data_IF_744180027943
#
_entry.id   IF_744180027943
#
_cell.length_a   1.000
_cell.length_b   1.000
_cell.length_c   1.000
_cell.angle_alpha   90.00
_cell.angle_beta   90.00
_cell.angle_gamma   90.00
#
_symmetry.space_group_name_H-M   'P 1'
#
loop_
_entity.id
_entity.type
_entity.pdbx_description
1 polymer ?
#
# COMPACT_ATOMS: atom_id res chain seq x y z
N UNK A 1 -20.17 5.10 -26.97
CA UNK A 1 -20.47 5.63 -25.16
C UNK A 1 -19.00 5.62 -24.70
N UNK A 2 -18.23 6.79 -24.64
CA UNK A 2 -17.45 7.29 -23.76
C UNK A 2 -17.78 8.58 -22.75
N UNK A 3 -17.65 8.18 -21.60
CA UNK A 3 -17.71 9.02 -20.52
C UNK A 3 -18.36 8.29 -19.05
N UNK A 4 -17.13 8.13 -18.34
CA UNK A 4 -16.87 7.69 -16.74
C UNK A 4 -15.72 7.78 -15.96
N UNK A 5 -14.53 8.68 -16.75
CA UNK A 5 -13.68 8.61 -15.46
C UNK A 5 -13.41 10.49 -16.18
N UNK A 6 -13.53 11.01 -15.25
CA UNK A 6 -13.89 12.50 -14.97
C UNK A 6 -11.98 12.80 -15.27
N UNK A 7 -12.13 13.82 -15.60
CA UNK A 7 -11.07 14.56 -15.40
C UNK A 7 -9.87 14.44 -14.13
N UNK A 8 -9.19 13.10 -14.43
CA UNK A 8 -7.82 13.18 -13.28
C UNK A 8 -7.07 14.70 -13.19
N UNK A 9 -7.81 15.38 -12.00
CA UNK A 9 -6.31 17.03 -12.11
C UNK A 9 -4.86 16.07 -12.29
N UNK A 10 -4.31 16.84 -13.51
CA UNK A 10 -3.13 16.70 -13.64
C UNK A 10 -2.36 16.82 -12.26
N UNK A 11 -1.11 16.48 -11.87
CA UNK A 11 -0.46 16.38 -10.75
C UNK A 11 0.12 17.54 -10.37
N UNK A 12 -0.62 18.12 -9.03
CA UNK A 12 0.36 19.81 -8.86
C UNK A 12 1.80 19.22 -8.30
N UNK A 13 2.19 19.03 -9.67
CA UNK A 13 3.96 18.47 -9.47
C UNK A 13 4.71 19.46 -10.39
N UNK A 14 5.65 20.06 -10.56
CA UNK A 14 6.41 20.37 -11.33
C UNK A 14 7.36 19.49 -11.85
N UNK A 15 8.05 19.88 -13.07
CA UNK A 15 9.04 19.00 -13.49
C UNK A 15 10.13 18.38 -12.81
N UNK A 16 11.02 18.69 -12.01
CA UNK A 16 11.52 18.46 -10.44
C UNK A 16 10.77 18.40 -9.51
N UNK A 17 9.62 17.66 -9.23
CA UNK A 17 9.30 16.86 -8.26
C UNK A 17 8.83 15.49 -9.21
N UNK A 18 9.56 14.77 -8.69
CA UNK A 18 10.01 13.51 -8.77
C UNK A 18 8.28 12.56 -8.34
N UNK A 19 7.80 11.23 -8.76
CA UNK A 19 6.66 10.61 -8.20
C UNK A 19 6.50 10.98 -6.71
N UNK A 20 5.03 10.98 -6.47
CA UNK A 20 4.90 10.86 -4.78
C UNK A 20 5.20 9.36 -4.50
N UNK A 21 6.11 9.89 -3.54
CA UNK A 21 7.28 8.16 -3.20
C UNK A 21 6.26 7.70 -2.60
N UNK A 22 4.98 8.26 -2.28
CA UNK A 22 3.21 6.89 -2.14
C UNK A 22 2.25 6.68 -3.26
N UNK A 23 3.00 7.19 -4.60
CA UNK A 23 1.97 6.93 -5.35
C UNK A 23 2.87 5.71 -6.03
N UNK A 24 3.79 5.74 -5.95
CA UNK A 24 4.51 4.47 -5.98
C UNK A 24 3.85 3.05 -5.48
N UNK A 25 2.70 2.79 -5.61
CA UNK A 25 2.25 1.85 -4.65
C UNK A 25 3.21 1.20 -3.88
N UNK A 26 3.86 1.25 -2.76
CA UNK A 26 5.19 0.42 -2.10
C UNK A 26 4.69 -1.07 -2.16
N UNK A 27 5.87 -1.32 -2.78
CA UNK A 27 5.93 -2.85 -3.02
C UNK A 27 5.76 -3.34 -1.74
N UNK A 28 5.12 -4.35 -1.11
CA UNK A 28 5.57 -5.16 0.19
C UNK A 28 4.22 -5.57 0.45
N UNK A 29 4.73 -6.19 1.70
CA UNK A 29 3.78 -7.23 1.86
C UNK A 29 4.11 -7.13 3.86
N UNK A 30 3.14 -6.64 4.82
CA UNK A 30 3.11 -6.70 6.26
C UNK A 30 2.75 -8.54 6.50
N UNK A 31 3.77 -8.69 7.42
CA UNK A 31 3.74 -10.34 7.88
C UNK A 31 3.24 -10.30 8.91
N UNK A 32 2.12 -10.79 9.64
CA UNK A 32 1.17 -10.79 10.34
C UNK A 32 1.48 -11.89 11.37
N UNK A 33 2.29 -12.11 12.11
CA UNK A 33 3.35 -13.73 12.97
C UNK A 33 2.40 -13.14 14.43
N UNK A 34 1.69 -14.22 14.92
CA UNK A 34 1.59 -14.21 16.40
C UNK A 34 1.85 -16.09 16.75
N UNK A 35 2.69 -15.26 18.09
CA UNK A 35 3.52 -16.59 18.52
C UNK A 35 3.14 -17.03 20.09
N UNK A 36 3.19 -18.25 20.76
CA UNK A 36 3.36 -18.01 22.27
C UNK A 36 4.26 -17.65 22.96
N UNK A 37 3.99 -17.97 24.17
CA UNK A 37 5.37 -17.61 25.47
C UNK A 37 6.86 -17.85 24.97
N UNK A 38 6.56 -19.06 24.71
CA UNK A 38 8.01 -19.52 24.29
C UNK A 38 8.51 -19.19 22.54
N UNK A 39 8.02 -18.11 21.73
CA UNK A 39 8.09 -18.41 20.80
C UNK A 39 7.90 -19.03 19.29
N UNK A 40 7.17 -19.90 20.00
CA UNK A 40 6.35 -21.25 19.27
C UNK A 40 5.41 -20.22 17.74
N UNK A 41 5.46 -20.00 16.61
CA UNK A 41 4.34 -19.92 15.61
C UNK A 41 2.43 -20.67 15.91
N UNK A 42 2.08 -19.65 16.16
CA UNK A 42 0.33 -20.10 16.20
C UNK A 42 0.07 -19.83 14.84
N UNK A 43 -0.01 -18.61 14.57
CA UNK A 43 -0.47 -18.06 13.25
C UNK A 43 0.50 -17.19 12.29
N UNK A 44 -0.05 -17.31 11.01
CA UNK A 44 0.52 -16.37 10.01
C UNK A 44 -0.50 -16.06 9.13
N UNK A 45 -0.68 -14.28 8.69
CA UNK A 45 -1.21 -13.77 7.92
C UNK A 45 -0.55 -12.73 6.97
N UNK A 46 -0.50 -12.87 6.03
CA UNK A 46 -0.07 -11.96 4.46
C UNK A 46 -0.47 -11.18 4.33
N UNK A 47 -0.57 -9.45 4.41
CA UNK A 47 -1.88 -8.79 3.65
C UNK A 47 -0.29 -7.30 2.61
N UNK A 48 -1.30 -6.58 2.22
CA UNK A 48 -0.22 -6.03 1.24
C UNK A 48 0.23 -4.51 1.86
N UNK A 49 1.54 -4.08 2.06
CA UNK A 49 2.42 -3.06 2.82
C UNK A 49 1.18 -2.21 2.68
N UNK A 50 0.12 -1.71 2.25
CA UNK A 50 -0.46 -0.58 2.54
C UNK A 50 -1.80 -0.71 2.61
N UNK A 51 -2.50 -2.30 2.92
CA UNK A 51 -3.85 -2.29 3.68
C UNK A 51 -3.80 -1.76 5.40
N UNK A 52 -5.27 -0.81 5.48
CA UNK A 52 -5.42 -0.67 6.78
C UNK A 52 -5.76 -1.21 7.45
N UNK A 53 -5.64 -1.06 8.65
CA UNK A 53 -5.76 -2.12 9.59
C UNK A 53 -7.08 -1.14 10.68
N UNK A 54 -8.43 -1.38 9.93
CA UNK A 54 -9.24 -0.62 10.63
C UNK A 54 -9.67 -0.60 11.92
#
# INVERSE_FOLDING_TARGET
MRHRLGEHPRPKRGPLTGPNPTDRGKNGSKIHLICDRNGLPISLAASGANLHDS
#
